data_IF_167551347527
#
_entry.id   IF_167551347527
#
_cell.length_a   1.000
_cell.length_b   1.000
_cell.length_c   1.000
_cell.angle_alpha   90.00
_cell.angle_beta   90.00
_cell.angle_gamma   90.00
#
_symmetry.space_group_name_H-M   'P 1'
#
loop_
_entity.id
_entity.type
_entity.pdbx_description
1 polymer ?
#
# COMPACT_ATOMS: atom_id res chain seq x y z
N UNK A 1 -29.27 -38.36 5.24
CA UNK A 1 -29.23 -36.98 6.17
C UNK A 1 -27.68 -36.84 5.96
N UNK A 2 -27.73 -35.48 4.95
CA UNK A 2 -25.78 -35.13 4.91
C UNK A 2 -26.58 -33.40 5.70
N UNK A 3 -25.32 -33.54 6.63
CA UNK A 3 -25.28 -32.40 7.19
C UNK A 3 -24.65 -31.39 6.26
N UNK A 4 -25.01 -29.78 5.99
CA UNK A 4 -24.52 -29.62 5.26
C UNK A 4 -23.37 -28.63 5.60
N UNK A 5 -22.30 -29.47 4.91
CA UNK A 5 -20.36 -28.83 5.32
C UNK A 5 -20.46 -26.73 4.96
N UNK A 6 -20.98 -26.07 6.04
CA UNK A 6 -20.65 -24.74 6.34
C UNK A 6 -19.30 -24.59 5.79
N UNK A 7 -18.86 -24.40 4.69
CA UNK A 7 -17.60 -24.25 4.33
C UNK A 7 -17.28 -23.09 4.86
N UNK A 8 -16.77 -22.67 5.97
CA UNK A 8 -16.25 -21.47 6.59
C UNK A 8 -15.72 -20.58 5.01
N UNK A 9 -16.58 -19.56 4.99
CA UNK A 9 -16.26 -18.96 4.49
C UNK A 9 -15.34 -18.07 4.74
N UNK A 10 -13.89 -18.00 3.67
CA UNK A 10 -12.57 -17.49 4.20
C UNK A 10 -12.98 -15.69 4.45
N UNK A 11 -12.71 -15.82 5.57
CA UNK A 11 -12.48 -14.56 6.39
C UNK A 11 -11.13 -13.78 6.27
N UNK A 12 -11.00 -12.86 5.64
CA UNK A 12 -9.81 -12.15 5.65
C UNK A 12 -9.17 -11.72 7.02
N UNK A 13 -7.83 -12.45 7.32
CA UNK A 13 -7.48 -12.08 8.62
C UNK A 13 -6.69 -11.16 7.82
N UNK A 14 -6.25 -10.14 9.44
CA UNK A 14 -5.79 -8.82 9.08
C UNK A 14 -4.48 -8.63 10.45
N UNK A 15 -3.17 -8.63 9.55
CA UNK A 15 -1.82 -8.70 10.25
C UNK A 15 -1.18 -7.22 10.73
N UNK A 16 -0.76 -6.79 11.68
CA UNK A 16 0.14 -5.83 11.33
C UNK A 16 1.57 -5.79 11.12
N UNK A 17 2.16 -5.15 9.89
CA UNK A 17 3.43 -5.24 9.64
C UNK A 17 4.62 -4.35 10.25
N UNK A 18 3.84 -2.66 10.75
CA UNK A 18 4.54 -1.71 10.96
C UNK A 18 3.07 -0.70 11.18
N UNK A 19 3.95 0.08 12.05
CA UNK A 19 3.41 1.09 12.97
C UNK A 19 2.44 2.12 11.55
N UNK A 20 1.27 1.49 11.96
CA UNK A 20 0.23 2.66 10.65
C UNK A 20 0.26 1.45 9.26
N UNK A 21 0.93 -0.01 9.17
CA UNK A 21 0.45 -0.67 8.10
C UNK A 21 -0.29 -2.03 8.70
N UNK A 22 -1.36 -2.10 8.21
CA UNK A 22 -2.07 -3.60 8.42
C UNK A 22 -1.92 -4.10 6.93
N UNK A 23 -1.91 -5.71 7.12
CA UNK A 23 -2.07 -6.41 5.30
C UNK A 23 -3.11 -7.25 5.86
N UNK A 24 -4.11 -7.28 5.32
CA UNK A 24 -5.00 -8.52 4.80
C UNK A 24 -4.65 -9.96 4.04
N UNK A 25 -4.91 -11.32 4.44
CA UNK A 25 -4.86 -12.05 3.56
C UNK A 25 -5.58 -12.79 3.54
N UNK A 26 -5.83 -14.02 2.99
CA UNK A 26 -7.03 -14.78 2.62
C UNK A 26 -6.80 -16.22 2.10
N UNK A 27 -7.04 -17.28 2.78
CA UNK A 27 -6.25 -18.72 2.65
C UNK A 27 -4.92 -18.50 2.48
N UNK A 28 -4.21 -17.57 3.40
CA UNK A 28 -2.73 -17.63 3.22
C UNK A 28 -2.40 -16.25 1.54
N UNK A 29 -3.38 -16.10 1.18
CA UNK A 29 -3.60 -14.58 -0.36
C UNK A 29 -3.39 -13.57 0.67
N UNK A 30 -2.53 -12.89 -0.24
CA UNK A 30 -2.48 -11.34 -0.11
C UNK A 30 -3.80 -10.65 -0.76
N UNK A 31 -4.51 -10.27 -0.26
CA UNK A 31 -5.70 -9.51 -0.53
C UNK A 31 -5.45 -8.09 -0.91
N UNK A 32 -4.80 -7.77 -0.04
CA UNK A 32 -4.79 -5.62 0.27
C UNK A 32 -3.93 -5.07 1.56
N UNK A 33 -3.84 -3.72 1.83
CA UNK A 33 -3.26 -3.45 3.12
C UNK A 33 -4.28 -2.12 3.55
N UNK A 34 -4.51 -1.73 4.38
CA UNK A 34 -4.80 -0.68 4.93
C UNK A 34 -3.51 0.48 5.55
N UNK A 35 -3.21 1.44 5.57
CA UNK A 35 -2.31 2.77 5.73
C UNK A 35 -2.89 3.66 6.59
N UNK A 36 -2.76 3.68 7.58
CA UNK A 36 -2.98 5.00 8.01
C UNK A 36 -2.54 6.27 7.67
N UNK A 37 -3.11 7.96 7.87
CA UNK A 37 -2.44 9.00 7.17
C UNK A 37 -2.22 9.50 8.93
N UNK A 38 -1.00 10.77 8.43
CA UNK A 38 -1.15 11.45 9.72
C UNK A 38 -2.31 12.15 9.90
N UNK A 39 -2.95 12.83 9.28
CA UNK A 39 -4.75 12.96 9.95
C UNK A 39 -5.19 12.35 10.33
N UNK A 40 -4.88 11.04 10.91
CA UNK A 40 -5.54 10.09 11.59
C UNK A 40 -6.80 9.37 10.92
N UNK A 41 -6.86 9.13 9.33
CA UNK A 41 -7.43 8.56 8.64
C UNK A 41 -7.04 7.34 8.36
N UNK A 42 -7.51 6.88 7.29
CA UNK A 42 -7.05 5.13 6.36
C UNK A 42 -7.37 5.08 5.04
N UNK A 43 -6.05 4.64 4.58
CA UNK A 43 -6.29 4.28 2.73
C UNK A 43 -6.63 2.78 2.69
N UNK A 44 -7.05 2.51 2.40
CA UNK A 44 -7.48 0.81 1.60
C UNK A 44 -6.24 1.04 0.07
N UNK A 45 -5.94 -0.38 0.00
CA UNK A 45 -5.46 -0.81 -1.05
C UNK A 45 -5.75 -1.94 -1.40
N UNK A 46 -6.12 -2.31 -2.33
CA UNK A 46 -5.77 -3.76 -3.49
C UNK A 46 -4.83 -4.42 -3.16
N UNK A 47 -4.92 -5.97 -4.35
CA UNK A 47 -3.97 -6.23 -4.18
C UNK A 47 -3.04 -6.14 -4.99
N UNK A 48 -3.02 -5.34 -5.79
CA UNK A 48 -1.91 -4.31 -6.99
C UNK A 48 -1.43 -2.82 -6.33
N UNK A 49 -1.78 -2.85 -4.72
CA UNK A 49 -1.65 -1.35 -4.34
C UNK A 49 -2.20 -0.39 -5.17
N UNK A 50 -3.43 -0.12 -5.63
CA UNK A 50 -3.97 0.37 -6.15
C UNK A 50 -5.01 1.15 -4.71
N UNK A 51 -5.14 2.19 -4.63
CA UNK A 51 -6.07 3.04 -3.42
C UNK A 51 -7.19 2.24 -3.65
N UNK A 52 -7.92 1.62 -2.84
CA UNK A 52 -9.81 1.72 -3.10
C UNK A 52 -10.28 2.91 -2.38
N UNK A 53 -9.78 3.45 -1.48
CA UNK A 53 -11.02 4.74 -0.75
C UNK A 53 -9.71 5.15 0.07
N UNK A 54 -10.36 6.14 1.05
CA UNK A 54 -9.87 6.63 2.11
C UNK A 54 -11.09 7.08 3.16
N UNK A 55 -11.12 5.88 4.32
CA UNK A 55 -11.60 5.94 5.79
C UNK A 55 -11.38 6.63 6.44
N UNK A 56 -12.18 7.74 7.54
CA UNK A 56 -12.38 7.70 8.79
C UNK A 56 -11.82 6.51 9.67
N UNK A 57 -12.11 5.32 9.51
CA UNK A 57 -11.97 4.22 10.73
C UNK A 57 -11.13 2.91 9.94
N UNK A 58 -10.50 1.99 10.63
CA UNK A 58 -9.75 1.30 9.69
C UNK A 58 -10.77 0.32 9.58
N UNK A 59 -11.81 0.13 10.39
CA UNK A 59 -13.41 -1.26 10.31
C UNK A 59 -13.87 -1.05 8.66
N UNK A 60 -13.85 0.61 8.83
CA UNK A 60 -14.67 0.39 7.23
C UNK A 60 -13.03 0.45 6.10
N UNK A 61 -12.22 0.28 6.05
CA UNK A 61 -11.09 0.34 5.66
C UNK A 61 -11.14 -0.97 5.17
N UNK A 62 -10.77 -2.04 6.09
CA UNK A 62 -10.78 -3.36 5.93
C UNK A 62 -11.93 -4.32 5.36
N UNK A 63 -12.96 -3.35 5.46
CA UNK A 63 -14.24 -4.19 5.34
C UNK A 63 -14.24 -3.56 3.61
N UNK A 64 -13.71 -2.71 3.05
CA UNK A 64 -13.51 -2.40 1.84
C UNK A 64 -12.74 -2.99 0.90
N UNK A 65 -11.43 -3.94 1.60
CA UNK A 65 -10.96 -4.95 0.85
C UNK A 65 -11.51 -6.03 0.36
N UNK A 66 -12.54 -6.12 1.32
CA UNK A 66 -13.46 -7.92 1.47
C UNK A 66 -13.79 -7.94 0.22
N UNK A 67 -14.54 -6.79 -0.35
CA UNK A 67 -15.72 -6.78 -1.95
C UNK A 67 -14.60 -6.75 -3.02
N UNK A 68 -13.80 -6.41 -3.32
CA UNK A 68 -13.01 -6.83 -4.25
C UNK A 68 -12.41 -7.40 -4.68
N UNK A 69 -12.82 -8.05 -6.19
CA UNK A 69 -12.31 -9.58 -6.28
C UNK A 69 -11.31 -9.46 -7.04
N UNK A 70 -10.27 -10.48 -7.08
CA UNK A 70 -8.93 -9.74 -7.98
C UNK A 70 -9.62 -10.03 -9.43
N UNK A 71 -9.90 -9.04 -10.30
CA UNK A 71 -9.55 -9.04 -11.64
C UNK A 71 -8.60 -8.83 -12.43
N UNK A 72 -7.98 -9.94 -13.29
CA UNK A 72 -6.47 -9.38 -13.52
C UNK A 72 -6.81 -8.19 -14.57
N UNK A 73 -7.71 -7.88 -15.27
CA UNK A 73 -7.93 -6.37 -16.27
C UNK A 73 -7.40 -5.56 -16.02
N UNK A 74 -7.26 -5.18 -14.52
CA UNK A 74 -6.86 -3.78 -14.16
C UNK A 74 -5.37 -3.45 -14.60
N UNK A 75 -4.54 -4.28 -14.29
CA UNK A 75 -3.11 -4.11 -14.60
C UNK A 75 -2.73 -3.30 -15.35
N UNK A 76 -3.35 -3.44 -17.08
CA UNK A 76 -2.45 -2.74 -18.05
C UNK A 76 -2.71 -1.08 -17.73
N UNK A 77 -3.54 -0.53 -17.13
CA UNK A 77 -3.88 0.66 -17.59
C UNK A 77 -2.61 1.44 -16.57
N UNK A 78 -2.15 1.19 -15.63
CA UNK A 78 -1.52 1.52 -14.51
C UNK A 78 0.43 2.10 -14.90
N UNK A 79 0.84 0.94 -15.48
CA UNK A 79 2.24 0.97 -16.19
C UNK A 79 2.45 2.29 -17.26
N UNK A 80 1.15 2.77 -17.55
CA UNK A 80 1.33 4.02 -18.46
C UNK A 80 1.04 4.84 -17.56
N UNK A 81 0.42 5.06 -16.68
CA UNK A 81 0.55 6.16 -16.21
C UNK A 81 1.73 6.57 -15.21
N UNK A 82 2.21 5.28 -14.34
CA UNK A 82 3.18 5.39 -13.86
C UNK A 82 4.87 5.89 -14.39
N UNK A 83 4.93 5.72 -15.69
CA UNK A 83 6.11 6.69 -16.82
C UNK A 83 5.25 7.71 -17.29
N UNK A 84 4.52 8.15 -16.99
CA UNK A 84 3.86 10.08 -17.24
C UNK A 84 4.80 10.61 -15.98
N UNK A 85 5.04 10.72 -15.03
CA UNK A 85 5.21 11.14 -13.98
C UNK A 85 6.90 11.44 -13.80
N UNK A 86 7.23 10.33 -13.84
CA UNK A 86 9.04 10.80 -14.78
C UNK A 86 9.70 11.69 -15.22
N UNK A 87 8.62 12.71 -15.60
CA UNK A 87 9.18 13.13 -17.26
C UNK A 87 8.93 15.03 -16.99
N UNK A 88 8.80 15.25 -15.44
CA UNK A 88 9.00 16.60 -14.71
C UNK A 88 8.61 17.28 -13.42
N UNK A 89 9.90 17.36 -13.01
CA UNK A 89 10.04 18.33 -12.03
C UNK A 89 9.94 18.02 -10.73
N UNK A 90 11.32 18.00 -9.90
CA UNK A 90 11.50 18.32 -8.58
C UNK A 90 11.41 17.68 -7.11
N UNK A 91 12.08 16.83 -6.82
CA UNK A 91 12.58 15.81 -5.74
C UNK A 91 12.39 16.50 -4.32
N UNK A 92 11.85 16.50 -3.37
CA UNK A 92 11.07 17.03 -2.32
C UNK A 92 10.24 15.88 -1.23
N UNK A 93 11.43 14.72 -0.55
CA UNK A 93 10.67 13.90 -0.04
C UNK A 93 11.14 12.58 0.52
N UNK A 94 12.64 12.70 0.90
CA UNK A 94 13.46 12.47 2.19
C UNK A 94 13.11 10.91 2.33
N UNK A 95 14.23 10.30 1.58
CA UNK A 95 15.29 9.53 2.42
C UNK A 95 15.85 9.53 3.25
N UNK A 96 15.54 9.37 4.95
CA UNK A 96 16.01 9.18 6.00
C UNK A 96 16.92 7.84 5.82
N UNK A 97 18.51 8.23 5.22
CA UNK A 97 19.13 7.62 5.15
C UNK A 97 20.17 8.59 4.92
N UNK A 98 20.90 8.87 5.97
CA UNK A 98 21.73 10.03 6.14
C UNK A 98 23.67 9.03 5.74
N UNK A 99 24.13 8.94 4.94
CA UNK A 99 25.83 8.88 4.55
C UNK A 99 26.72 9.94 4.35
N UNK A 100 26.75 10.73 5.12
CA UNK A 100 27.50 11.78 4.82
C UNK A 100 29.03 11.57 4.95
N UNK A 101 29.75 12.12 3.74
CA UNK A 101 30.78 11.93 3.16
C UNK A 101 31.45 13.60 3.41
N UNK A 102 31.81 13.61 4.49
CA UNK A 102 32.87 15.21 4.19
C UNK A 102 34.00 15.04 4.21
N UNK A 103 34.62 16.21 3.91
CA UNK A 103 36.30 16.74 3.04
C UNK A 103 36.44 16.58 1.89
N UNK A 104 36.53 17.61 1.27
CA UNK A 104 37.52 18.55 1.40
C UNK A 104 37.57 19.87 0.30
N UNK A 105 37.04 20.76 0.30
CA UNK A 105 37.85 22.12 0.72
C UNK A 105 39.50 22.22 -0.37
N UNK A 106 39.79 22.49 -1.58
CA UNK A 106 40.47 23.25 -1.68
C UNK A 106 40.27 23.72 -2.98
N UNK A 107 39.56 25.12 -2.74
CA UNK A 107 40.02 26.20 -3.64
C UNK A 107 41.40 27.36 -3.25
N UNK A 108 42.34 27.84 -3.27
CA UNK A 108 42.47 28.64 -4.66
C UNK A 108 43.61 28.26 -5.68
N UNK A 109 43.53 28.86 -6.72
CA UNK A 109 43.81 30.01 -7.29
C UNK A 109 45.12 30.43 -7.35
N UNK A 110 45.45 30.56 -8.82
CA UNK A 110 46.37 31.53 -9.76
C UNK A 110 45.98 31.62 -11.00
#
# INVERSE_FOLDING_TARGET
>A
MSAPLLHSLPIVTWAPVEDGLVVGSRRGEFVGFVESTADGSYVAFDSRAQPIGRYETLASAKASTGTVSPDPRTARRRRRAERALFAGATVTGAVAGMMVLAAGVLAPGW
#
